data_IF_682024242424
#
_entry.id   IF_682024242424
#
_cell.length_a   1.000
_cell.length_b   1.000
_cell.length_c   1.000
_cell.angle_alpha   90.00
_cell.angle_beta   90.00
_cell.angle_gamma   90.00
#
_symmetry.space_group_name_H-M   'P 1'
#
loop_
_entity.id
_entity.type
_entity.pdbx_description
1 polymer ?
#
# COMPACT_ATOMS: atom_id res chain seq x y z
N UNK A 1 -13.77 -0.25 -10.72
CA UNK A 1 -12.22 -0.93 -10.46
C UNK A 1 -12.05 -2.30 -9.82
N UNK A 2 -11.05 -3.17 -10.43
CA UNK A 2 -10.76 -4.39 -10.30
C UNK A 2 -10.13 -4.40 -8.53
N UNK A 3 -11.20 -4.50 -7.52
CA UNK A 3 -10.53 -4.44 -6.57
C UNK A 3 -10.31 -5.95 -6.03
N UNK A 4 -10.32 -7.01 -6.37
CA UNK A 4 -9.27 -8.67 -6.02
C UNK A 4 -8.14 -8.05 -6.75
N UNK A 5 -7.27 -7.89 -7.13
CA UNK A 5 -6.11 -8.38 -8.14
C UNK A 5 -5.17 -7.80 -6.88
N UNK A 6 -4.01 -9.04 -6.69
CA UNK A 6 -2.46 -9.02 -5.65
C UNK A 6 -2.14 -7.69 -5.63
N UNK A 7 -1.05 -7.33 -4.64
CA UNK A 7 -0.47 -6.07 -4.81
C UNK A 7 0.92 -6.05 -5.89
N UNK A 8 1.47 -7.95 -5.87
CA UNK A 8 2.21 -7.98 -7.00
C UNK A 8 1.81 -7.69 -8.72
N UNK A 9 0.61 -8.38 -8.70
CA UNK A 9 -0.27 -7.77 -9.89
C UNK A 9 -0.23 -5.89 -10.16
N UNK A 10 0.01 -5.64 -9.44
CA UNK A 10 -0.59 -4.17 -8.92
C UNK A 10 0.94 -3.46 -9.04
N UNK A 11 1.69 -4.00 -8.96
CA UNK A 11 2.97 -4.11 -8.82
C UNK A 11 3.27 -4.03 -10.39
N UNK A 12 3.54 -5.11 -10.98
CA UNK A 12 4.09 -5.47 -12.55
C UNK A 12 3.29 -4.79 -13.59
N UNK A 13 2.04 -4.45 -13.52
CA UNK A 13 1.14 -3.75 -14.18
C UNK A 13 1.21 -2.69 -14.39
N UNK A 14 1.24 -1.82 -13.21
CA UNK A 14 1.04 -0.23 -13.03
C UNK A 14 2.20 0.17 -12.85
N UNK A 15 3.09 -0.08 -12.25
CA UNK A 15 4.71 -0.42 -11.76
C UNK A 15 5.04 0.65 -10.73
N UNK A 16 3.32 0.12 -9.91
CA UNK A 16 3.60 0.87 -8.14
C UNK A 16 4.94 0.57 -7.96
N UNK A 17 5.59 1.22 -6.94
CA UNK A 17 7.14 0.70 -6.27
C UNK A 17 6.91 1.11 -4.63
N UNK A 18 5.78 1.15 -4.35
CA UNK A 18 5.61 1.43 -2.66
C UNK A 18 4.48 1.37 -2.21
N UNK A 19 3.73 1.40 -0.99
CA UNK A 19 1.94 1.29 -0.34
C UNK A 19 2.67 3.00 -0.08
N UNK A 20 1.67 3.49 -0.33
CA UNK A 20 1.18 5.11 0.82
C UNK A 20 0.80 4.63 1.63
N UNK A 21 1.04 4.89 2.91
CA UNK A 21 0.02 5.05 4.51
C UNK A 21 -0.14 6.31 4.49
N UNK A 22 -2.00 6.78 4.71
CA UNK A 22 -1.81 8.09 4.92
C UNK A 22 -2.29 8.52 6.42
N UNK A 23 -1.83 7.97 7.62
CA UNK A 23 -2.21 8.32 8.91
C UNK A 23 -1.83 9.64 9.46
N UNK A 24 -0.98 10.25 10.25
CA UNK A 24 -0.68 11.05 11.19
C UNK A 24 0.25 11.50 10.40
N UNK A 25 1.44 10.82 9.25
CA UNK A 25 2.50 11.09 8.39
C UNK A 25 2.01 10.71 7.08
N UNK A 26 2.13 10.57 5.90
CA UNK A 26 2.21 10.15 4.99
C UNK A 26 3.72 9.12 4.76
N UNK A 27 3.57 7.90 4.71
CA UNK A 27 4.26 6.73 4.54
C UNK A 27 4.22 6.30 3.57
N UNK A 28 5.71 6.20 2.81
CA UNK A 28 5.68 5.50 1.84
C UNK A 28 6.39 3.76 1.76
N UNK A 29 5.72 2.76 2.38
CA UNK A 29 6.21 1.51 2.40
C UNK A 29 6.61 0.81 1.23
N UNK A 30 7.85 0.45 0.55
CA UNK A 30 8.52 -0.18 -0.57
C UNK A 30 7.53 -1.49 -0.59
N UNK A 31 7.40 -1.62 -1.63
CA UNK A 31 6.41 -2.92 -2.01
C UNK A 31 8.02 -4.06 -2.31
N UNK A 32 9.37 -3.92 -2.35
CA UNK A 32 10.36 -5.09 -2.36
C UNK A 32 10.57 -5.17 -0.74
N UNK A 33 9.69 -4.52 0.10
CA UNK A 33 10.10 -4.90 1.65
C UNK A 33 8.83 -5.75 2.42
N UNK A 34 8.08 -5.75 1.56
CA UNK A 34 6.98 -6.22 2.26
C UNK A 34 6.95 -8.02 1.69
N UNK A 35 6.91 -8.83 2.63
CA UNK A 35 6.87 -10.47 2.42
C UNK A 35 6.06 -10.95 1.48
N UNK A 36 6.42 -11.81 0.79
CA UNK A 36 5.94 -12.58 -0.03
C UNK A 36 4.29 -13.04 0.21
N UNK A 37 3.89 -13.59 0.85
CA UNK A 37 2.47 -13.71 1.12
C UNK A 37 1.69 -11.91 1.49
N UNK A 38 2.60 -10.70 1.94
CA UNK A 38 1.60 -9.50 1.61
C UNK A 38 1.23 -9.34 -0.09
N UNK A 39 2.83 -9.66 -0.69
CA UNK A 39 2.72 -9.44 -1.84
C UNK A 39 1.05 -10.24 -2.67
N UNK A 40 1.07 -11.34 -2.24
CA UNK A 40 -0.22 -12.48 -3.04
C UNK A 40 -1.17 -11.79 -2.43
N UNK A 41 -2.04 -11.29 -1.58
CA UNK A 41 -2.92 -10.63 -1.04
C UNK A 41 -3.44 -9.24 -1.13
N UNK A 42 -4.62 -9.17 -1.82
CA UNK A 42 -5.16 -7.83 -2.29
C UNK A 42 -5.10 -7.00 -1.37
N UNK A 43 -4.92 -5.35 -1.14
CA UNK A 43 -4.46 -4.10 -0.62
C UNK A 43 -5.82 -4.08 0.60
N UNK A 44 -7.15 -4.77 0.76
CA UNK A 44 -7.96 -5.00 1.58
C UNK A 44 -7.73 -5.26 2.86
N UNK A 45 -7.21 -7.04 2.05
CA UNK A 45 -6.78 -7.64 3.41
C UNK A 45 -5.26 -6.73 3.94
N UNK A 46 -4.45 -6.32 3.48
CA UNK A 46 -3.39 -5.69 3.71
C UNK A 46 -3.22 -4.69 4.51
N UNK A 47 -4.48 -3.61 4.39
CA UNK A 47 -4.39 -2.49 4.97
C UNK A 47 -4.64 -2.49 6.51
N UNK A 48 -6.03 -3.37 7.01
CA UNK A 48 -5.86 -3.06 8.19
C UNK A 48 -4.90 -3.76 9.29
N UNK A 49 -3.88 -4.54 8.30
CA UNK A 49 -2.51 -5.57 9.21
C UNK A 49 -1.20 -4.08 9.12
N UNK A 50 -2.09 -3.12 8.42
CA UNK A 50 -0.99 -2.06 8.55
C UNK A 50 -0.80 -1.45 9.87
N UNK A 51 0.41 -1.18 10.60
CA UNK A 51 0.20 -0.09 11.40
C UNK A 51 0.69 1.23 11.65
N UNK A 52 0.50 2.14 11.79
CA UNK A 52 1.18 3.92 11.38
C UNK A 52 2.02 3.85 13.05
N UNK A 53 2.76 4.78 12.98
CA UNK A 53 3.77 4.89 14.07
C UNK A 53 3.02 5.41 15.55
N UNK A 54 1.73 5.73 15.46
CA UNK A 54 0.87 6.32 16.22
C UNK A 54 -0.31 5.21 17.08
N UNK A 55 0.28 3.95 16.64
CA UNK A 55 -0.16 3.06 17.05
C UNK A 55 -1.69 2.27 16.32
N UNK A 56 -2.25 3.27 15.59
CA UNK A 56 -3.41 3.11 14.59
C UNK A 56 -3.31 1.93 13.10
N UNK A 57 -3.75 1.35 13.49
CA UNK A 57 -4.05 0.46 11.94
C UNK A 57 -4.92 1.27 10.66
N UNK A 58 -4.26 1.15 9.42
CA UNK A 58 -4.48 1.94 8.42
C UNK A 58 -5.64 1.16 7.89
N UNK A 59 -6.73 2.04 7.63
CA UNK A 59 -7.89 1.60 6.97
C UNK A 59 -7.82 1.55 5.19
N UNK A 60 -8.39 0.86 4.42
CA UNK A 60 -8.46 0.91 3.04
C UNK A 60 -8.49 2.39 2.53
N UNK A 61 -9.04 2.85 3.56
CA UNK A 61 -9.75 4.37 2.26
C UNK A 61 -8.04 5.31 2.90
N UNK A 62 -7.01 5.43 3.08
CA UNK A 62 -5.90 5.37 3.89
C UNK A 62 -4.81 4.87 3.14
N UNK A 63 -4.88 4.20 2.72
CA UNK A 63 -3.76 3.25 1.90
C UNK A 63 -4.14 2.85 0.19
N UNK A 64 -2.98 3.32 -0.48
CA UNK A 64 -3.14 3.37 -2.31
C UNK A 64 -1.79 2.77 -2.19
N UNK A 65 -1.52 2.88 -3.31
CA UNK A 65 -0.77 2.44 -4.17
C UNK A 65 0.58 3.97 -4.77
N UNK A 66 1.59 3.92 -4.99
CA UNK A 66 2.73 4.58 -5.01
C UNK A 66 3.85 4.64 -6.06
N UNK A 67 3.76 5.34 -6.71
CA UNK A 67 5.29 5.66 -7.37
C UNK A 67 6.16 6.61 -7.67
N UNK A 68 6.96 6.53 -7.87
CA UNK A 68 8.05 8.08 -8.09
C UNK A 68 7.74 8.96 -8.93
N UNK A 69 7.72 9.74 -9.01
CA UNK A 69 6.77 11.00 -9.97
C UNK A 69 5.06 11.06 -9.67
N UNK A 70 4.83 9.85 -9.10
CA UNK A 70 3.04 10.36 -8.76
C UNK A 70 3.28 11.36 -7.34
N UNK A 71 2.47 12.88 -8.19
CA UNK A 71 2.26 13.72 -6.91
C UNK A 71 1.49 13.24 -5.73
N UNK A 72 2.30 13.86 -4.73
CA UNK A 72 2.28 13.20 -3.64
C UNK A 72 0.80 14.34 -3.15
N UNK A 73 -0.15 13.35 -2.39
CA UNK A 73 -0.99 13.61 -1.68
C UNK A 73 -0.55 13.59 -0.70
N UNK A 74 -0.28 15.12 0.55
CA UNK A 74 -0.04 15.41 1.42
C UNK A 74 -0.95 16.64 1.98
#
# INVERSE_FOLDING_TARGET
MNRNRSISSMMQEHGYTHLQIVCCKVVHKPLRELSAGTLEKPLEEVAPRLVCECGKHATIARVGFWKHGMKRYG
#
